data_IF_207560952326
#
_entry.id   IF_207560952326
#
_cell.length_a   1.000
_cell.length_b   1.000
_cell.length_c   1.000
_cell.angle_alpha   90.00
_cell.angle_beta   90.00
_cell.angle_gamma   90.00
#
_symmetry.space_group_name_H-M   'P 1'
#
loop_
_entity.id
_entity.type
_entity.pdbx_description
1 polymer ?
#
# COMPACT_ATOMS: atom_id res chain seq x y z
N UNK A 1 29.83 -0.02 -40.28
CA UNK A 1 28.40 -0.56 -39.28
C UNK A 1 28.07 0.26 -38.01
N UNK A 2 27.52 1.53 -37.95
CA UNK A 2 27.51 2.70 -37.07
C UNK A 2 26.91 2.39 -35.48
N UNK A 3 27.60 2.83 -35.05
CA UNK A 3 27.34 2.65 -33.14
C UNK A 3 25.32 2.55 -32.51
N UNK A 4 24.83 3.68 -33.82
CA UNK A 4 23.67 3.74 -33.54
C UNK A 4 22.26 2.33 -33.92
N UNK A 5 22.73 1.47 -34.49
CA UNK A 5 22.31 0.20 -34.96
C UNK A 5 22.25 -0.84 -33.75
N UNK A 6 23.46 -0.78 -32.74
CA UNK A 6 23.28 -1.44 -31.21
C UNK A 6 22.83 -0.99 -30.08
N UNK A 7 22.53 0.53 -30.16
CA UNK A 7 21.55 1.21 -29.21
C UNK A 7 19.56 1.22 -29.49
N UNK A 8 19.85 1.14 -31.18
CA UNK A 8 18.01 0.37 -31.49
C UNK A 8 17.83 -1.58 -30.99
N UNK A 9 18.65 -2.01 -31.31
CA UNK A 9 18.63 -3.36 -30.69
C UNK A 9 18.17 -3.34 -29.54
N UNK A 10 18.99 -2.71 -28.51
CA UNK A 10 18.56 -3.28 -27.34
C UNK A 10 17.30 -2.52 -26.81
N UNK A 11 16.68 -1.37 -27.24
CA UNK A 11 15.69 -0.97 -26.74
C UNK A 11 14.55 -1.77 -26.42
N UNK A 12 14.22 -2.62 -26.90
CA UNK A 12 13.43 -3.87 -27.30
C UNK A 12 13.47 -5.18 -26.27
N UNK A 13 14.29 -5.49 -25.46
CA UNK A 13 14.70 -6.34 -24.57
C UNK A 13 13.96 -6.10 -23.54
N UNK A 14 13.16 -7.19 -23.08
CA UNK A 14 12.44 -7.43 -21.80
C UNK A 14 13.68 -7.32 -20.37
N UNK A 15 14.54 -7.59 -21.02
CA UNK A 15 15.73 -7.57 -19.72
C UNK A 15 15.93 -6.34 -19.90
N UNK A 16 16.50 -5.09 -20.55
CA UNK A 16 16.67 -3.96 -20.40
C UNK A 16 15.71 -2.96 -19.94
N UNK A 17 13.80 -3.04 -19.87
CA UNK A 17 13.06 -2.70 -19.83
C UNK A 17 13.12 -3.15 -18.23
N UNK A 18 13.21 -4.40 -17.81
CA UNK A 18 13.40 -4.55 -16.11
C UNK A 18 14.15 -3.77 -15.50
N UNK A 19 15.68 -3.86 -15.89
CA UNK A 19 17.08 -3.57 -15.44
C UNK A 19 16.53 -1.69 -15.20
N UNK A 20 15.77 -1.55 -16.30
CA UNK A 20 15.40 0.23 -15.81
C UNK A 20 14.11 0.26 -14.97
N UNK A 21 13.12 -0.13 -14.89
CA UNK A 21 12.58 0.39 -13.65
C UNK A 21 12.75 -0.81 -12.38
N UNK A 22 14.07 -1.37 -12.19
CA UNK A 22 14.59 -2.21 -11.17
C UNK A 22 15.53 -0.53 -10.67
N UNK A 23 16.22 -0.43 -11.37
CA UNK A 23 17.21 0.53 -11.19
C UNK A 23 16.12 2.04 -10.86
N UNK A 24 14.97 2.04 -11.06
CA UNK A 24 14.34 3.39 -10.79
C UNK A 24 13.90 2.69 -9.43
N UNK A 25 13.49 1.80 -9.06
CA UNK A 25 12.76 1.04 -8.00
C UNK A 25 14.07 1.46 -7.28
N UNK A 26 15.50 1.15 -7.14
CA UNK A 26 16.56 0.94 -6.25
C UNK A 26 17.14 2.38 -5.98
N UNK A 27 16.60 3.32 -6.95
CA UNK A 27 16.92 5.07 -6.68
C UNK A 27 15.89 5.50 -5.88
N UNK A 28 14.75 5.00 -6.05
CA UNK A 28 13.45 5.44 -4.98
C UNK A 28 13.41 5.16 -3.56
N UNK A 29 14.41 4.15 -3.49
CA UNK A 29 14.46 3.47 -2.41
C UNK A 29 15.31 4.07 -1.50
N UNK A 30 16.58 4.02 -2.07
CA UNK A 30 17.39 5.33 -1.49
C UNK A 30 17.09 7.02 -1.02
N UNK A 31 15.85 7.34 -2.08
CA UNK A 31 15.48 8.79 -1.59
C UNK A 31 14.81 8.73 -1.22
N UNK A 32 13.92 7.60 -0.78
CA UNK A 32 12.97 7.61 0.48
C UNK A 32 13.27 7.14 1.98
N UNK A 33 14.66 6.90 1.85
CA UNK A 33 15.66 7.45 3.50
C UNK A 33 15.16 8.96 4.08
N UNK A 34 15.38 9.85 3.08
CA UNK A 34 15.37 11.25 3.33
C UNK A 34 13.74 11.28 4.20
N UNK A 35 13.32 10.07 3.79
CA UNK A 35 11.26 10.40 4.44
C UNK A 35 10.83 9.51 5.81
N UNK A 36 12.32 8.70 6.24
CA UNK A 36 12.00 7.95 7.61
C UNK A 36 11.48 8.47 8.35
N UNK A 37 11.35 9.89 8.68
CA UNK A 37 10.77 10.21 9.44
C UNK A 37 9.26 10.62 9.35
N UNK A 38 8.70 10.24 8.43
CA UNK A 38 7.13 10.35 7.81
C UNK A 38 6.44 8.95 8.40
N UNK A 39 7.75 7.96 7.55
CA UNK A 39 7.49 6.25 8.36
C UNK A 39 7.62 6.33 9.64
N UNK A 40 8.29 7.02 10.28
CA UNK A 40 8.73 6.53 11.89
C UNK A 40 6.76 7.43 12.54
N UNK A 41 6.46 8.17 11.69
CA UNK A 41 5.24 9.25 12.36
C UNK A 41 3.94 8.37 11.92
N UNK A 42 3.85 7.62 11.30
CA UNK A 42 3.28 6.51 10.30
C UNK A 42 2.84 5.39 11.54
N UNK A 43 4.20 4.99 11.75
CA UNK A 43 4.69 3.79 12.72
C UNK A 43 4.31 4.19 14.20
N UNK A 44 4.24 5.49 14.63
CA UNK A 44 3.85 5.99 15.88
C UNK A 44 2.18 5.87 16.24
N UNK A 45 1.65 6.54 14.73
CA UNK A 45 0.02 6.65 14.70
C UNK A 45 -0.74 5.16 14.58
N UNK A 46 0.08 3.81 13.80
CA UNK A 46 -0.35 2.37 14.09
C UNK A 46 -0.32 2.27 14.90
N UNK A 47 0.79 2.71 16.19
CA UNK A 47 0.56 2.23 17.57
C UNK A 47 -0.36 2.17 18.35
N UNK A 48 -1.03 3.90 18.16
CA UNK A 48 -2.28 4.10 18.74
C UNK A 48 -3.50 3.44 18.34
N UNK A 49 -3.47 3.32 17.08
CA UNK A 49 -4.38 2.88 16.32
C UNK A 49 -4.76 1.16 16.64
N UNK A 50 -3.64 0.55 16.67
CA UNK A 50 -3.76 -0.76 17.11
C UNK A 50 -4.27 -1.05 18.79
N UNK A 51 -3.40 0.16 19.53
CA UNK A 51 -3.74 0.00 21.17
C UNK A 51 -5.40 0.25 21.47
N UNK A 52 -5.78 0.95 20.54
CA UNK A 52 -7.19 1.87 20.60
C UNK A 52 -8.14 0.06 20.74
N UNK A 53 -8.12 -0.10 19.41
CA UNK A 53 -8.64 -1.43 18.71
C UNK A 53 -8.41 -2.86 19.76
N UNK A 54 -7.02 -3.05 20.26
CA UNK A 54 -6.96 -3.75 21.33
C UNK A 54 -7.89 -3.64 22.35
N UNK A 55 -8.03 -2.45 22.69
CA UNK A 55 -9.05 -1.86 24.09
C UNK A 55 -10.40 -2.47 23.71
N UNK A 56 -10.69 -1.36 22.52
CA UNK A 56 -12.24 -2.17 21.70
C UNK A 56 -12.90 -3.86 21.85
N UNK A 57 -11.79 -4.07 20.63
CA UNK A 57 -12.25 -5.56 21.06
C UNK A 57 -12.27 -6.54 22.07
N UNK A 58 -11.33 -6.32 23.25
CA UNK A 58 -11.06 -6.46 24.66
C UNK A 58 -12.75 -6.63 24.96
N UNK A 59 -12.97 -5.48 25.12
CA UNK A 59 -14.14 -4.61 25.98
C UNK A 59 -15.68 -5.44 25.49
N UNK A 60 -15.19 -5.85 23.75
CA UNK A 60 -16.69 -6.24 22.96
C UNK A 60 -16.64 -7.98 23.15
N UNK A 61 -15.58 -8.27 23.60
CA UNK A 61 -15.32 -9.52 23.44
C UNK A 61 -15.57 -10.56 24.96
N UNK A 62 -15.48 -9.42 26.12
CA UNK A 62 -15.49 -9.58 27.30
C UNK A 62 -17.29 -9.34 27.88
N UNK A 63 -18.02 -8.30 26.85
CA UNK A 63 -19.00 -8.22 27.24
C UNK A 63 -19.87 -9.08 26.44
N UNK A 64 -19.87 -9.94 25.15
CA UNK A 64 -20.62 -11.20 24.73
C UNK A 64 -20.23 -12.39 25.84
N UNK A 65 -19.44 -12.50 26.53
CA UNK A 65 -18.47 -14.09 27.06
C UNK A 65 -18.28 -14.43 25.52
N UNK A 66 -17.94 -14.23 24.47
CA UNK A 66 -17.11 -15.38 23.76
C UNK A 66 -16.22 -15.27 23.49
N UNK A 67 -15.45 -16.40 23.44
CA UNK A 67 -14.43 -16.60 23.34
C UNK A 67 -14.09 -16.66 21.46
N UNK A 68 -15.21 -16.59 20.93
CA UNK A 68 -14.72 -16.69 19.32
C UNK A 68 -15.97 -15.77 18.69
N UNK A 69 -15.69 -14.49 18.07
CA UNK A 69 -16.69 -13.85 17.24
C UNK A 69 -16.44 -13.83 15.38
N UNK A 70 -17.52 -14.84 14.74
CA UNK A 70 -17.29 -14.16 13.70
C UNK A 70 -16.27 -15.62 12.89
N UNK A 71 -16.01 -16.58 14.11
CA UNK A 71 -15.18 -17.45 13.59
C UNK A 71 -13.56 -17.18 13.74
N UNK A 72 -13.35 -15.60 14.10
CA UNK A 72 -12.14 -15.17 14.63
C UNK A 72 -11.95 -15.37 16.47
N UNK A 73 -10.82 -15.60 16.64
CA UNK A 73 -10.51 -15.07 18.47
C UNK A 73 -9.85 -13.75 18.37
N UNK A 74 -9.74 -12.67 19.64
CA UNK A 74 -9.56 -11.84 19.50
C UNK A 74 -8.22 -11.90 19.26
N UNK A 75 -7.22 -12.80 19.43
CA UNK A 75 -6.03 -12.81 18.87
C UNK A 75 -6.08 -12.28 17.28
N UNK A 76 -6.56 -13.29 16.58
CA UNK A 76 -6.43 -13.57 15.10
C UNK A 76 -7.16 -11.83 14.88
N UNK A 77 -8.22 -10.85 15.32
CA UNK A 77 -8.64 -10.21 15.08
C UNK A 77 -7.91 -9.17 15.38
N UNK A 78 -6.78 -9.06 16.09
CA UNK A 78 -6.48 -7.85 15.91
C UNK A 78 -5.01 -8.23 14.97
N UNK A 79 -4.46 -9.10 14.82
CA UNK A 79 -2.94 -9.68 13.89
C UNK A 79 -3.98 -9.03 12.86
N UNK A 80 -5.42 -9.31 12.42
CA UNK A 80 -5.98 -9.13 11.06
C UNK A 80 -5.93 -7.13 10.49
N UNK A 81 -6.39 -6.46 12.09
CA UNK A 81 -6.25 -5.35 11.88
C UNK A 81 -4.21 -4.99 11.79
N UNK A 82 -3.47 -5.06 12.06
CA UNK A 82 -2.20 -4.92 12.27
C UNK A 82 -2.29 -4.97 10.29
N UNK A 83 -2.65 -6.31 9.56
CA UNK A 83 -2.73 -6.57 8.53
C UNK A 83 -3.43 -5.58 7.35
N UNK A 84 -4.77 -5.21 7.74
CA UNK A 84 -5.58 -4.18 7.09
C UNK A 84 -4.80 -2.81 6.89
N UNK A 85 -4.34 -2.95 7.87
CA UNK A 85 -3.83 -1.44 8.36
C UNK A 85 -2.48 -1.31 7.72
N UNK A 86 -1.73 -2.35 8.05
CA UNK A 86 -0.10 -2.03 6.49
C UNK A 86 -0.67 -1.71 5.42
N UNK A 87 -2.00 -2.53 4.79
CA UNK A 87 -2.38 -2.17 3.34
C UNK A 87 -2.60 -0.58 3.18
N UNK A 88 -3.39 -0.49 4.31
CA UNK A 88 -3.81 1.24 3.84
C UNK A 88 -2.84 1.91 4.52
N UNK A 89 -1.43 1.94 5.23
CA UNK A 89 -0.64 3.16 5.46
C UNK A 89 0.27 3.11 4.60
N UNK A 90 0.61 1.50 4.35
CA UNK A 90 1.59 1.59 2.58
C UNK A 90 1.15 1.83 1.39
N UNK A 91 -0.16 2.87 1.44
CA UNK A 91 -0.22 2.47 -0.33
C UNK A 91 0.36 3.82 -0.91
N UNK A 92 0.06 3.91 -2.18
CA UNK A 92 1.02 4.38 -3.26
C UNK A 92 -0.10 5.40 -3.26
N UNK A 93 0.19 6.77 -3.33
CA UNK A 93 -0.10 7.72 -3.37
C UNK A 93 -0.65 8.67 -4.56
N UNK A 94 -0.48 8.02 -5.29
CA UNK A 94 -0.47 8.58 -6.73
C UNK A 94 -1.65 9.39 -7.52
N UNK A 95 -2.91 9.59 -7.33
CA UNK A 95 -3.96 10.18 -7.83
C UNK A 95 -3.79 11.40 -7.00
N UNK A 96 -3.33 11.80 -6.73
CA UNK A 96 -2.85 14.16 -6.17
C UNK A 96 -1.48 13.91 -7.55
N UNK A 97 -0.82 12.81 -7.55
CA UNK A 97 0.56 13.17 -8.60
C UNK A 97 0.04 13.71 -9.79
N UNK A 98 -0.87 12.27 -9.95
CA UNK A 98 -1.36 12.47 -11.90
C UNK A 98 -2.28 13.69 -11.90
N UNK A 99 -3.02 13.69 -10.50
CA UNK A 99 -4.16 15.14 -10.77
C UNK A 99 -3.44 16.33 -11.29
N UNK A 100 -1.95 16.31 -10.13
CA UNK A 100 -1.42 17.86 -10.58
C UNK A 100 -0.48 17.96 -11.96
N UNK A 101 -0.11 16.64 -12.50
CA UNK A 101 0.42 16.95 -13.80
C UNK A 101 -0.53 17.04 -14.84
N UNK A 102 -1.80 16.55 -14.82
CA UNK A 102 -2.95 16.75 -16.01
C UNK A 102 -2.92 18.45 -15.47
N UNK A 103 -3.03 18.84 -14.57
CA UNK A 103 -3.64 20.20 -14.39
C UNK A 103 -2.78 21.30 -14.83
N UNK A 104 -1.29 20.69 -14.22
CA UNK A 104 -0.35 22.36 -14.74
C UNK A 104 0.56 21.47 -16.68
N UNK A 105 -0.44 20.39 -16.88
CA UNK A 105 0.17 20.28 -18.18
C UNK A 105 1.48 19.40 -18.82
N UNK A 106 2.51 18.81 -17.71
CA UNK A 106 3.68 18.67 -17.55
C UNK A 106 3.14 17.16 -17.82
N UNK A 107 2.10 16.28 -18.02
CA UNK A 107 1.95 15.26 -18.20
C UNK A 107 2.07 14.88 -19.77
N UNK A 108 1.94 16.40 -20.71
CA UNK A 108 1.83 16.37 -21.97
C UNK A 108 3.50 15.82 -22.43
N UNK A 109 4.31 16.80 -21.68
CA UNK A 109 6.13 16.31 -21.75
C UNK A 109 6.13 15.24 -21.08
N UNK A 110 5.76 14.50 -20.25
CA UNK A 110 5.93 13.00 -19.29
C UNK A 110 5.50 12.19 -20.85
N UNK A 111 4.55 12.10 -21.58
CA UNK A 111 4.11 11.06 -22.93
C UNK A 111 4.93 11.22 -23.79
N UNK A 112 5.78 12.49 -24.47
CA UNK A 112 6.53 12.18 -24.96
C UNK A 112 8.08 11.64 -24.93
N UNK A 113 7.97 11.38 -23.67
CA UNK A 113 9.23 10.29 -23.28
C UNK A 113 9.44 8.55 -23.15
N UNK A 114 10.52 8.03 -23.64
CA UNK A 114 9.87 6.57 -23.84
C UNK A 114 10.27 6.01 -22.74
N UNK A 115 9.18 6.10 -21.77
CA UNK A 115 8.56 4.90 -20.78
C UNK A 115 7.58 4.91 -20.14
N UNK A 116 6.79 4.22 -19.99
CA UNK A 116 5.36 3.87 -19.89
C UNK A 116 5.05 4.94 -18.93
N UNK A 117 3.98 5.55 -18.40
CA UNK A 117 3.88 6.90 -17.65
C UNK A 117 3.41 6.12 -16.12
N UNK A 118 2.46 5.00 -16.10
CA UNK A 118 1.90 4.69 -14.76
C UNK A 118 3.10 3.81 -14.37
N UNK A 119 3.47 2.87 -15.16
CA UNK A 119 4.97 1.81 -14.57
C UNK A 119 5.90 2.79 -13.71
N UNK A 120 6.16 4.06 -14.26
CA UNK A 120 7.30 4.74 -14.13
C UNK A 120 7.17 5.10 -11.91
N UNK A 121 5.27 5.42 -12.29
CA UNK A 121 4.98 5.84 -10.99
C UNK A 121 4.53 4.36 -10.05
N UNK A 122 4.62 3.52 -10.52
CA UNK A 122 4.17 2.65 -9.74
C UNK A 122 5.58 2.17 -8.98
N UNK A 123 6.59 1.86 -9.82
CA UNK A 123 7.65 1.96 -9.27
C UNK A 123 8.25 2.91 -8.38
N UNK A 124 8.22 4.20 -8.70
CA UNK A 124 8.63 5.17 -8.20
C UNK A 124 8.44 5.05 -6.63
N UNK A 125 6.72 4.68 -6.51
CA UNK A 125 6.33 4.83 -5.14
C UNK A 125 6.93 3.42 -4.54
N UNK A 126 7.37 2.67 -5.49
CA UNK A 126 7.24 1.22 -4.12
C UNK A 126 8.64 1.61 -2.80
N UNK A 127 9.28 2.69 -3.54
CA UNK A 127 10.46 2.44 -2.51
C UNK A 127 9.90 3.49 -1.03
N UNK A 128 9.27 3.97 -1.32
CA UNK A 128 8.07 4.75 -0.17
C UNK A 128 7.28 3.75 0.85
N UNK A 129 6.58 2.82 -0.17
CA UNK A 129 5.87 1.77 0.14
C UNK A 129 6.64 0.81 0.95
N UNK A 130 8.31 0.18 0.83
CA UNK A 130 8.56 -0.47 1.02
C UNK A 130 9.04 -0.12 2.48
N UNK A 131 9.27 1.27 2.76
CA UNK A 131 10.24 1.84 4.30
C UNK A 131 8.75 1.89 5.05
N UNK A 132 7.94 2.27 4.75
CA UNK A 132 6.26 2.78 5.73
C UNK A 132 5.84 1.21 5.91
N UNK A 133 5.70 0.38 5.03
CA UNK A 133 5.66 -1.43 5.59
C UNK A 133 6.40 -1.84 6.33
N UNK A 134 7.78 -1.68 6.65
CA UNK A 134 8.59 -2.09 7.58
C UNK A 134 8.61 -1.30 8.80
N UNK A 135 8.11 0.05 8.89
CA UNK A 135 7.67 0.64 10.08
C UNK A 135 6.51 0.34 10.86
N UNK A 136 5.46 0.18 10.21
CA UNK A 136 4.16 -0.30 10.18
C UNK A 136 3.96 -1.52 10.68
N UNK A 137 4.61 -2.58 10.34
CA UNK A 137 4.69 -3.68 10.31
C UNK A 137 5.14 -3.76 11.91
N UNK A 138 6.23 -2.95 11.93
CA UNK A 138 7.31 -3.39 12.96
C UNK A 138 6.58 -3.15 14.68
N UNK A 139 5.84 -2.11 14.30
CA UNK A 139 5.95 -1.10 15.29
C UNK A 139 3.55 -1.60 15.88
N UNK A 140 3.09 -1.86 14.93
CA UNK A 140 2.05 -2.30 14.78
C UNK A 140 1.77 -4.13 15.03
N UNK A 141 3.03 -4.86 14.69
CA UNK A 141 3.55 -6.23 15.37
C UNK A 141 3.47 -6.20 16.97
N UNK A 142 4.58 -5.33 17.06
CA UNK A 142 5.07 -5.23 18.46
C UNK A 142 3.82 -4.58 19.59
N UNK A 143 3.22 -4.00 19.02
CA UNK A 143 1.57 -3.78 20.11
C UNK A 143 1.05 -5.07 19.95
N UNK A 144 0.83 -5.54 18.84
CA UNK A 144 -0.47 -6.88 19.14
C UNK A 144 0.44 -8.25 19.58
N UNK A 145 1.49 -8.31 19.34
CA UNK A 145 2.37 -9.29 20.44
C UNK A 145 2.13 -8.89 21.53
N UNK A 146 2.64 -7.94 22.50
CA UNK A 146 2.28 -7.16 23.66
C UNK A 146 0.88 -7.92 24.53
N UNK A 147 -0.22 -6.80 23.42
CA UNK A 147 -1.77 -7.47 23.77
C UNK A 147 -2.22 -9.01 23.52
N UNK A 148 -1.88 -9.35 22.68
CA UNK A 148 -2.64 -11.08 22.28
C UNK A 148 -1.44 -11.91 21.84
N UNK A 149 0.26 -11.59 21.93
CA UNK A 149 0.71 -12.77 21.81
C UNK A 149 1.13 -12.84 19.95
N UNK A 150 1.74 -13.79 19.87
CA UNK A 150 2.30 -14.14 18.45
C UNK A 150 0.74 -15.11 18.20
N UNK A 151 0.67 -14.95 17.09
CA UNK A 151 -0.33 -15.65 15.81
C UNK A 151 -0.40 -16.77 15.95
N UNK A 152 -1.52 -17.68 16.53
CA UNK A 152 -1.35 -19.37 16.64
C UNK A 152 -1.51 -19.35 15.92
N UNK A 153 -2.25 -19.28 14.38
CA UNK A 153 -2.27 -20.01 13.83
C UNK A 153 -1.36 -20.23 12.33
N UNK A 154 -0.60 -19.58 12.26
CA UNK A 154 0.43 -18.77 11.32
C UNK A 154 1.26 -19.91 10.86
N UNK A 155 1.28 -20.38 9.71
CA UNK A 155 2.07 -21.25 9.11
C UNK A 155 2.63 -20.87 8.21
N UNK A 156 4.42 -20.93 8.41
CA UNK A 156 5.49 -20.53 7.41
C UNK A 156 5.17 -20.98 5.96
N UNK A 157 4.25 -21.84 5.22
CA UNK A 157 3.91 -22.45 4.22
C UNK A 157 3.30 -21.52 3.53
N UNK A 158 2.41 -20.85 4.32
CA UNK A 158 1.17 -19.60 4.00
C UNK A 158 2.23 -17.98 3.41
N UNK A 159 3.00 -17.65 3.88
CA UNK A 159 3.78 -16.99 3.28
C UNK A 159 4.05 -16.35 1.86
N UNK A 160 4.55 -17.56 0.96
CA UNK A 160 4.07 -17.25 -0.63
C UNK A 160 2.98 -16.79 -0.79
N UNK A 161 2.00 -17.06 -0.19
CA UNK A 161 0.53 -16.70 -0.72
C UNK A 161 0.41 -16.00 -0.14
N UNK A 162 0.27 -15.10 1.09
CA UNK A 162 0.05 -13.68 1.69
C UNK A 162 0.80 -13.01 1.08
N UNK A 163 2.38 -13.22 0.64
CA UNK A 163 3.33 -12.25 -0.02
C UNK A 163 2.60 -12.11 -1.41
N UNK A 164 1.68 -12.58 -1.86
CA UNK A 164 1.69 -12.93 -3.39
C UNK A 164 -0.18 -11.60 -3.57
N UNK A 165 -0.75 -12.64 -2.07
CA UNK A 165 -2.04 -11.83 -2.13
C UNK A 165 -1.71 -10.08 -1.96
N UNK A 166 -1.05 -9.74 -1.11
CA UNK A 166 -0.65 -7.92 -0.89
C UNK A 166 -0.09 -7.30 -1.56
N UNK A 167 0.69 -8.29 -2.38
CA UNK A 167 1.47 -7.53 -3.66
C UNK A 167 -0.05 -7.34 -4.56
N UNK A 168 -0.53 -8.31 -5.18
CA UNK A 168 -1.92 -8.09 -6.08
C UNK A 168 -2.79 -6.93 -5.45
N UNK A 169 -2.88 -6.97 -3.73
CA UNK A 169 -3.99 -5.43 -3.45
C UNK A 169 -3.28 -4.31 -3.79
N UNK A 170 -1.90 -4.18 -3.41
CA UNK A 170 -1.21 -2.89 -4.23
C UNK A 170 -1.32 -2.80 -5.41
N UNK A 171 -1.28 -3.67 -6.19
CA UNK A 171 -1.64 -3.38 -7.47
C UNK A 171 -3.08 -3.13 -7.59
N UNK A 172 -4.05 -3.72 -6.95
CA UNK A 172 -5.43 -2.89 -7.57
C UNK A 172 -5.58 -1.85 -7.13
N UNK A 173 -4.84 -1.43 -5.93
CA UNK A 173 -5.48 -0.30 -4.94
C UNK A 173 -4.75 0.73 -5.96
N UNK A 174 -3.63 0.52 -6.45
CA UNK A 174 -2.78 1.87 -6.94
C UNK A 174 -3.20 1.97 -8.60
N UNK A 175 -3.67 0.72 -9.38
CA UNK A 175 -4.95 0.65 -10.42
C UNK A 175 -5.76 1.45 -10.59
N UNK A 176 -6.89 1.64 -9.21
CA UNK A 176 -8.02 2.36 -9.05
C UNK A 176 -7.56 3.85 -8.97
N UNK A 177 -6.12 4.07 -7.77
CA UNK A 177 -5.74 5.50 -7.87
C UNK A 177 -5.51 6.01 -9.43
N UNK A 178 -4.42 5.41 -9.60
CA UNK A 178 -4.45 6.29 -10.89
C UNK A 178 -5.41 6.38 -11.71
N UNK A 179 -6.22 5.39 -11.98
CA UNK A 179 -7.50 5.84 -12.93
C UNK A 179 -8.64 7.34 -12.24
N UNK A 180 -8.19 7.39 -10.75
CA UNK A 180 -8.85 8.58 -10.15
C UNK A 180 -8.14 9.86 -10.87
N UNK A 181 -6.73 9.40 -10.52
CA UNK A 181 -5.83 10.42 -10.75
C UNK A 181 -6.14 11.19 -12.07
N UNK A 182 -6.22 9.98 -13.15
CA UNK A 182 -6.67 10.74 -14.42
C UNK A 182 -8.00 10.73 -14.86
N UNK A 183 -8.99 10.72 -13.93
CA UNK A 183 -10.40 11.53 -14.26
C UNK A 183 -10.50 12.97 -14.14
N UNK A 184 -8.87 13.32 -13.74
CA UNK A 184 -8.61 15.16 -13.68
C UNK A 184 -8.68 15.63 -14.91
N UNK A 185 -8.39 14.90 -16.06
CA UNK A 185 -8.37 15.58 -17.68
C UNK A 185 -9.94 16.10 -17.68
N UNK A 186 -11.06 15.17 -17.34
CA UNK A 186 -12.57 15.68 -17.54
C UNK A 186 -13.22 16.35 -16.26
N UNK A 187 -12.94 16.34 -15.03
CA UNK A 187 -13.35 16.77 -14.13
C UNK A 187 -12.60 17.84 -13.22
N UNK A 188 -11.22 17.89 -13.50
CA UNK A 188 -10.00 19.11 -13.03
C UNK A 188 -10.05 18.38 -11.74
N UNK A 189 -11.17 18.46 -10.28
CA UNK A 189 -10.36 17.65 -9.50
C UNK A 189 -11.42 16.55 -9.01
N UNK A 190 -10.05 15.61 -8.58
CA UNK A 190 -10.85 14.32 -8.46
C UNK A 190 -10.51 13.67 -6.89
N UNK A 191 -10.35 14.98 -5.73
CA UNK A 191 -10.72 14.73 -4.51
C UNK A 191 -11.76 14.02 -3.88
N UNK A 192 -12.81 14.56 -4.91
CA UNK A 192 -13.84 13.52 -4.40
C UNK A 192 -14.39 12.59 -4.25
N UNK A 193 -13.81 11.45 -5.95
CA UNK A 193 -13.25 10.29 -5.94
C UNK A 193 -12.65 9.73 -5.38
N UNK A 194 -11.52 9.99 -4.99
CA UNK A 194 -10.77 9.80 -3.95
C UNK A 194 -11.01 9.57 -2.29
N UNK A 195 -11.98 10.26 -2.23
CA UNK A 195 -12.99 10.43 -1.04
C UNK A 195 -13.92 9.04 -0.95
N UNK A 196 -14.75 9.20 -1.48
CA UNK A 196 -15.64 8.14 -1.85
C UNK A 196 -14.89 6.81 -2.39
N UNK A 197 -13.46 6.67 -3.22
CA UNK A 197 -12.81 5.23 -2.76
C UNK A 197 -12.55 4.50 -1.38
N UNK A 198 -12.00 5.96 -0.49
CA UNK A 198 -11.54 5.49 0.79
C UNK A 198 -12.75 5.24 1.54
N UNK A 199 -13.83 6.17 1.12
CA UNK A 199 -14.68 5.66 2.46
C UNK A 199 -15.56 4.12 2.37
N UNK A 200 -15.29 3.75 1.27
CA UNK A 200 -15.48 2.56 0.69
C UNK A 200 -14.84 1.20 0.73
N UNK A 201 -13.41 1.17 0.56
CA UNK A 201 -12.33 0.69 1.67
C UNK A 201 -12.86 0.46 2.81
N UNK A 202 -12.76 1.93 3.82
CA UNK A 202 -12.82 2.11 5.09
C UNK A 202 -14.19 1.31 5.82
N UNK A 203 -15.66 1.09 5.02
CA UNK A 203 -16.86 0.26 5.26
C UNK A 203 -16.37 -0.91 5.00
N UNK A 204 -16.27 -1.09 3.73
CA UNK A 204 -16.38 -2.46 3.23
C UNK A 204 -14.76 -3.28 2.90
N UNK A 205 -13.76 -2.82 3.50
CA UNK A 205 -12.69 -3.51 3.92
C UNK A 205 -12.08 -3.88 4.73
N UNK A 206 -13.36 -3.76 6.08
CA UNK A 206 -13.05 -4.10 7.13
C UNK A 206 -12.20 -4.21 8.23
N UNK A 207 -11.99 -2.78 7.90
CA UNK A 207 -11.13 -1.52 8.79
C UNK A 207 -11.59 -0.95 9.85
N UNK A 208 -13.11 -1.34 9.93
CA UNK A 208 -14.27 -0.90 11.01
C UNK A 208 -14.50 -2.08 12.19
N UNK A 209 -14.81 -3.15 11.09
CA UNK A 209 -14.91 -4.20 11.40
C UNK A 209 -14.64 -5.53 10.82
N UNK A 210 -13.90 -6.60 11.29
CA UNK A 210 -13.48 -7.69 10.21
C UNK A 210 -14.51 -7.96 9.24
N UNK A 211 -14.23 -8.67 7.98
CA UNK A 211 -15.03 -8.99 7.44
C UNK A 211 -15.86 -9.78 7.22
N UNK A 212 -15.42 -11.33 8.10
CA UNK A 212 -15.85 -12.06 8.87
C UNK A 212 -17.14 -11.96 9.68
N UNK A 213 -17.31 -10.94 10.13
CA UNK A 213 -18.10 -10.54 10.90
C UNK A 213 -19.29 -10.18 10.59
N UNK A 214 -19.19 -9.47 8.76
CA UNK A 214 -20.71 -8.97 7.94
C UNK A 214 -21.27 -10.53 7.82
#
# INVERSE_FOLDING_TARGET
MSTLSIAAADRGTWRAQIRKYNAIARINIQNSLAYVWDAFGQGVFITLFIFVFAQLWRATFKAQGATVIGGLTLNQTLWYFVWAELIQLSKILVSNAIEHEVKDGSLAYTLGRPYHYLLYHFFAGLGNVAIRMVFVLTFGAAVALIEVGPLKTFRLAALPGVALITALAFVLDYCIAAAIGLLAFFVEDTSAFRLIYHKINFVLGGLLLPVDFL
#
